data_IF_697516123149
#
_entry.id   IF_697516123149
#
_cell.length_a   1.000
_cell.length_b   1.000
_cell.length_c   1.000
_cell.angle_alpha   90.00
_cell.angle_beta   90.00
_cell.angle_gamma   90.00
#
_symmetry.space_group_name_H-M   'P 1'
#
loop_
_entity.id
_entity.type
_entity.pdbx_description
1 polymer ?
#
# COMPACT_ATOMS: atom_id res chain seq x y z
N UNK A 1 -5.07 -5.55 -8.57
CA UNK A 1 -3.77 -5.02 -8.40
C UNK A 1 -3.90 -4.41 -7.14
N UNK A 2 -3.56 -3.92 -6.32
CA UNK A 2 -3.37 -3.03 -5.28
C UNK A 2 -1.99 -2.61 -4.59
N UNK A 3 -0.85 -2.15 -5.85
CA UNK A 3 0.66 -2.15 -4.91
C UNK A 3 0.43 -0.75 -4.27
N UNK A 4 1.32 -0.60 -3.36
CA UNK A 4 2.47 0.54 -2.26
C UNK A 4 3.06 1.16 -4.08
N UNK A 5 4.43 1.50 -2.47
CA UNK A 5 5.46 1.80 -3.74
C UNK A 5 5.95 1.03 -4.30
N UNK A 6 6.56 0.93 -5.82
CA UNK A 6 7.13 0.08 -6.43
C UNK A 6 8.45 1.35 -6.92
N UNK A 7 9.91 0.58 -7.10
CA UNK A 7 10.69 1.64 -7.30
C UNK A 7 11.15 1.78 -9.07
N UNK A 8 10.25 2.44 -9.22
CA UNK A 8 10.55 3.00 -10.88
C UNK A 8 10.93 4.64 -11.07
N UNK A 9 11.06 4.84 -12.18
CA UNK A 9 11.54 6.14 -12.38
C UNK A 9 10.00 7.45 -11.77
N UNK A 10 9.00 7.06 -11.77
CA UNK A 10 7.45 8.01 -11.50
C UNK A 10 7.67 7.47 -10.23
N UNK A 11 8.28 7.03 -9.21
CA UNK A 11 8.27 6.49 -7.64
C UNK A 11 8.76 8.01 -7.26
N UNK A 12 8.29 9.25 -6.23
CA UNK A 12 9.01 9.99 -5.68
C UNK A 12 10.37 9.44 -4.29
N UNK A 13 11.03 9.95 -4.56
CA UNK A 13 12.28 9.66 -3.68
C UNK A 13 12.05 10.28 -2.14
N UNK A 14 10.76 11.10 -1.90
CA UNK A 14 10.43 11.77 -1.02
C UNK A 14 9.48 11.31 -0.01
N UNK A 15 9.34 11.19 0.95
CA UNK A 15 8.57 10.43 2.02
C UNK A 15 7.23 11.16 1.31
N UNK A 16 6.62 9.80 1.19
CA UNK A 16 5.26 9.54 0.64
C UNK A 16 4.40 8.64 1.45
N UNK A 17 2.93 8.10 1.01
CA UNK A 17 2.74 6.94 1.73
C UNK A 17 3.25 5.69 1.55
N UNK A 18 3.90 5.97 0.14
CA UNK A 18 4.79 4.61 -0.60
C UNK A 18 5.69 4.26 0.34
N UNK A 19 6.36 5.19 1.38
CA UNK A 19 7.23 4.77 2.10
C UNK A 19 7.14 4.17 3.28
N UNK A 20 5.73 4.11 3.87
CA UNK A 20 5.70 4.21 4.86
C UNK A 20 5.12 2.17 5.01
N UNK A 21 5.21 1.68 3.48
CA UNK A 21 5.13 0.03 3.47
C UNK A 21 6.19 -0.50 2.83
N UNK A 22 7.09 0.22 2.85
CA UNK A 22 8.26 0.10 1.77
C UNK A 22 8.21 -0.06 0.16
N UNK A 23 9.52 0.06 -0.21
CA UNK A 23 9.20 -0.37 -1.76
C UNK A 23 9.75 -1.36 -2.18
N UNK A 24 9.48 -1.75 -3.27
CA UNK A 24 9.47 -3.45 -3.57
C UNK A 24 9.63 -3.15 -5.65
N UNK A 25 10.55 -4.28 -5.78
CA UNK A 25 11.01 -4.26 -7.22
C UNK A 25 9.98 -4.35 -8.31
N UNK A 26 10.18 -3.97 -9.30
CA UNK A 26 9.10 -4.58 -10.56
C UNK A 26 8.90 -5.15 -10.85
N UNK A 27 10.28 -6.18 -10.77
CA UNK A 27 10.90 -7.80 -11.00
C UNK A 27 9.30 -8.51 -10.07
N UNK A 28 9.23 -7.86 -8.31
CA UNK A 28 8.68 -8.75 -7.61
C UNK A 28 7.12 -8.62 -7.61
N UNK A 29 6.80 -7.36 -8.16
CA UNK A 29 5.29 -6.89 -8.90
C UNK A 29 5.07 -7.74 -9.46
N UNK A 30 5.81 -8.10 -10.70
CA UNK A 30 5.29 -9.01 -11.64
C UNK A 30 5.51 -10.36 -11.65
N UNK A 31 6.09 -10.61 -10.80
CA UNK A 31 6.66 -12.08 -10.23
C UNK A 31 4.83 -12.57 -9.34
N UNK A 32 4.61 -11.44 -8.14
CA UNK A 32 3.34 -11.84 -7.86
C UNK A 32 1.94 -11.82 -8.30
N UNK A 33 2.07 -10.96 -9.55
CA UNK A 33 0.89 -10.94 -10.19
C UNK A 33 0.87 -12.26 -11.19
N UNK A 34 1.78 -12.75 -11.70
CA UNK A 34 1.86 -14.49 -12.18
C UNK A 34 1.91 -15.40 -11.49
N UNK A 35 1.76 -14.85 -9.92
CA UNK A 35 1.69 -16.07 -9.12
C UNK A 35 -0.11 -16.16 -8.77
N UNK A 36 0.03 -14.79 -8.30
CA UNK A 36 -1.76 -14.83 -7.78
C UNK A 36 -2.95 -15.44 -8.95
N UNK A 37 -2.20 -15.36 -10.90
CA UNK A 37 -2.89 -15.55 -11.31
C UNK A 37 -3.27 -17.11 -11.58
N UNK A 38 -1.57 -17.96 -11.56
CA UNK A 38 -1.87 -19.10 -11.33
C UNK A 38 -2.59 -19.56 -9.90
N UNK A 39 -2.79 -19.30 -9.09
CA UNK A 39 -3.41 -19.27 -7.91
C UNK A 39 -4.83 -19.24 -8.29
N UNK A 40 -5.47 -18.32 -9.24
CA UNK A 40 -7.07 -17.94 -9.60
C UNK A 40 -7.16 -17.08 -8.47
N UNK A 41 -6.42 -16.16 -7.57
CA UNK A 41 -7.07 -15.52 -6.69
C UNK A 41 -7.30 -13.94 -7.34
N UNK A 42 -8.50 -13.20 -7.40
CA UNK A 42 -8.55 -12.23 -7.31
C UNK A 42 -7.81 -11.00 -7.06
N UNK A 43 -7.28 -10.97 -5.89
CA UNK A 43 -6.91 -9.81 -5.06
C UNK A 43 -5.35 -10.06 -5.44
N UNK A 44 -4.78 -8.93 -6.09
CA UNK A 44 -3.15 -9.17 -5.98
C UNK A 44 -2.49 -8.37 -4.80
N UNK A 45 -2.34 -8.17 -4.20
CA UNK A 45 -1.74 -7.41 -3.03
C UNK A 45 0.24 -7.67 -2.52
N UNK A 46 1.00 -6.88 -3.65
CA UNK A 46 2.33 -7.31 -3.74
C UNK A 46 2.80 -6.72 -2.14
N UNK A 47 2.39 -5.89 -1.38
CA UNK A 47 2.42 -5.25 -0.09
C UNK A 47 1.91 -6.23 0.90
N UNK A 48 2.49 -7.02 1.51
CA UNK A 48 1.78 -8.01 2.80
C UNK A 48 0.73 -6.86 3.65
N UNK A 49 1.45 -5.86 3.77
CA UNK A 49 0.58 -4.70 4.74
C UNK A 49 -0.61 -4.35 4.13
N UNK A 50 -1.05 -4.64 2.76
CA UNK A 50 -2.10 -4.03 2.65
C UNK A 50 -3.26 -5.05 3.06
N UNK A 51 -3.28 -6.21 2.69
CA UNK A 51 -4.26 -7.53 3.69
C UNK A 51 -4.67 -6.65 4.71
N UNK A 52 -3.67 -6.17 5.65
CA UNK A 52 -4.52 -6.05 7.23
C UNK A 52 -4.81 -4.69 7.05
N UNK A 53 -4.28 -3.80 5.75
CA UNK A 53 -5.34 -2.13 6.06
C UNK A 53 -6.69 -2.66 5.67
N UNK A 54 -6.78 -3.25 4.22
CA UNK A 54 -8.31 -3.77 3.67
C UNK A 54 -9.15 -4.53 5.08
N UNK A 55 -8.23 -5.56 6.08
CA UNK A 55 -9.36 -6.01 7.13
C UNK A 55 -9.76 -4.67 7.96
N UNK A 56 -8.50 -4.36 8.66
CA UNK A 56 -9.04 -3.00 9.60
C UNK A 56 -9.59 -2.18 9.08
N UNK A 57 -10.09 -1.86 7.53
CA UNK A 57 -11.10 -1.37 7.04
C UNK A 57 -12.09 -2.02 7.36
N UNK A 58 -12.88 -3.14 7.07
CA UNK A 58 -13.55 -3.98 7.16
C UNK A 58 -13.89 -3.92 8.63
N UNK A 59 -13.40 -4.10 9.55
CA UNK A 59 -13.90 -4.11 10.67
C UNK A 59 -14.00 -3.28 11.56
N UNK A 60 -13.96 -1.74 11.59
CA UNK A 60 -14.38 -0.59 12.09
C UNK A 60 -14.06 0.38 11.17
N UNK A 61 -14.74 0.85 10.14
CA UNK A 61 -15.10 2.18 9.55
C UNK A 61 -14.23 3.18 10.66
N UNK A 62 -15.23 3.18 11.35
CA UNK A 62 -15.14 4.95 11.96
C UNK A 62 -13.54 4.65 12.58
N UNK A 63 -12.77 3.75 12.82
CA UNK A 63 -11.61 3.63 13.30
C UNK A 63 -10.82 3.70 12.11
N UNK A 64 -11.24 3.38 11.25
CA UNK A 64 -10.30 3.38 9.75
C UNK A 64 -10.10 4.94 9.15
N UNK A 65 -11.05 5.41 9.28
CA UNK A 65 -11.13 6.99 9.02
C UNK A 65 -10.36 7.77 9.51
N UNK A 66 -10.52 7.88 11.03
CA UNK A 66 -9.48 8.53 11.88
C UNK A 66 -8.14 8.23 11.62
N UNK A 67 -7.63 6.99 11.84
CA UNK A 67 -6.39 6.79 10.97
C UNK A 67 -5.63 7.29 9.72
N UNK A 68 -6.78 7.01 8.75
CA UNK A 68 -6.85 7.86 7.53
C UNK A 68 -6.18 8.99 7.59
N UNK A 69 -6.75 10.40 8.71
CA UNK A 69 -7.21 11.43 8.99
C UNK A 69 -5.48 11.77 9.60
N UNK A 70 -5.19 10.73 10.71
CA UNK A 70 -4.14 11.42 10.93
C UNK A 70 -2.95 11.14 10.19
N UNK A 71 -2.90 9.80 9.44
CA UNK A 71 -2.01 9.88 8.11
C UNK A 71 -1.67 11.01 7.17
N UNK A 72 -2.67 11.51 6.65
CA UNK A 72 -3.31 12.86 5.77
C UNK A 72 -2.13 14.07 6.43
N UNK A 73 -2.78 14.26 7.53
CA UNK A 73 -2.26 15.28 8.56
C UNK A 73 -0.79 15.32 8.32
N UNK A 74 -0.25 14.08 8.74
CA UNK A 74 1.02 13.87 8.99
C UNK A 74 1.83 13.87 7.62
N UNK A 75 1.54 13.45 6.61
CA UNK A 75 1.99 13.67 4.67
C UNK A 75 1.96 14.96 4.13
N UNK A 76 0.61 15.43 4.60
CA UNK A 76 0.59 16.81 3.94
C UNK A 76 0.73 17.89 4.60
N UNK A 77 0.62 18.17 6.16
CA UNK A 77 0.67 18.70 6.64
C UNK A 77 1.99 18.70 7.74
N UNK A 78 3.30 18.18 7.55
CA UNK A 78 4.11 17.78 9.12
C UNK A 78 4.15 18.91 9.75
N UNK A 79 4.00 19.93 9.26
CA UNK A 79 4.65 21.40 10.11
C UNK A 79 3.90 21.18 11.54
N UNK A 80 2.64 20.72 11.14
CA UNK A 80 1.64 20.79 12.49
C UNK A 80 1.37 19.49 13.92
#
# INVERSE_FOLDING_TARGET
LCPQGVNTAMAPRRLGDGQTDGIIEPEQLAATVVETMREERFHVLPHPEVEEYVRRKGDNVDRWLLGMRRLRKRSVDPAE
#
